data_IF_247028420797
#
_entry.id   IF_247028420797
#
_cell.length_a   1.000
_cell.length_b   1.000
_cell.length_c   1.000
_cell.angle_alpha   90.00
_cell.angle_beta   90.00
_cell.angle_gamma   90.00
#
_symmetry.space_group_name_H-M   'P 1'
#
loop_
_entity.id
_entity.type
_entity.pdbx_description
1 polymer ?
#
# COMPACT_ATOMS: atom_id res chain seq x y z
N UNK A 1 -2.37 6.67 12.02
CA UNK A 1 -1.76 5.38 10.81
C UNK A 1 -1.09 4.39 11.40
N UNK A 2 -0.58 4.66 12.98
CA UNK A 2 0.03 3.82 13.85
C UNK A 2 -0.33 2.48 13.57
N UNK A 3 -1.24 2.96 14.94
CA UNK A 3 -2.01 2.00 15.33
C UNK A 3 -3.06 1.04 14.57
N UNK A 4 -3.37 1.75 13.14
CA UNK A 4 -3.88 0.60 12.68
C UNK A 4 -3.15 -0.18 11.85
N UNK A 5 -1.99 -0.12 11.62
CA UNK A 5 -0.80 -0.74 10.83
C UNK A 5 -0.24 -1.79 12.17
N UNK A 6 -0.21 -1.22 13.28
CA UNK A 6 0.30 -2.28 14.38
C UNK A 6 -0.74 -3.52 14.47
N UNK A 7 -2.28 -3.03 14.65
CA UNK A 7 -3.33 -3.56 14.65
C UNK A 7 -3.21 -4.69 13.47
N UNK A 8 -3.84 -4.62 12.58
CA UNK A 8 -3.19 -5.09 10.90
C UNK A 8 -2.13 -6.41 11.16
N UNK A 9 -0.96 -5.57 11.38
CA UNK A 9 0.01 -6.35 11.74
C UNK A 9 0.45 -7.52 12.52
N UNK A 10 -0.16 -7.07 14.06
CA UNK A 10 -0.36 -8.49 14.76
C UNK A 10 -1.31 -9.21 13.97
N UNK A 11 -2.75 -9.17 13.61
CA UNK A 11 -3.14 -10.03 13.09
C UNK A 11 -3.01 -10.75 12.26
N UNK A 12 -1.91 -10.34 11.12
CA UNK A 12 -1.29 -10.80 10.05
C UNK A 12 -0.24 -12.02 10.64
N UNK A 13 0.41 -11.41 11.88
CA UNK A 13 1.46 -12.03 13.02
C UNK A 13 0.53 -13.70 13.20
N UNK A 14 -0.32 -13.21 13.96
CA UNK A 14 -1.11 -14.18 14.47
C UNK A 14 -1.72 -15.55 13.47
N UNK A 15 -2.10 -14.94 12.11
CA UNK A 15 -2.81 -15.97 11.33
C UNK A 15 -1.63 -16.68 10.62
N UNK A 16 -0.71 -15.91 10.75
CA UNK A 16 0.72 -16.87 10.35
C UNK A 16 1.62 -17.77 11.23
N UNK A 17 1.17 -17.70 12.75
CA UNK A 17 1.95 -18.68 13.95
C UNK A 17 3.39 -18.02 13.60
N UNK A 18 3.47 -17.11 13.39
CA UNK A 18 4.88 -16.73 13.30
C UNK A 18 5.60 -15.93 14.66
N UNK A 19 6.26 -17.15 15.28
CA UNK A 19 6.92 -16.14 16.75
C UNK A 19 8.24 -16.16 16.80
N UNK A 20 9.28 -15.06 17.21
CA UNK A 20 10.33 -15.13 17.15
C UNK A 20 11.33 -16.15 18.60
N UNK A 21 11.94 -16.89 17.81
CA UNK A 21 13.01 -17.49 19.17
C UNK A 21 14.58 -16.78 18.88
N UNK A 22 15.24 -17.07 20.04
CA UNK A 22 16.93 -16.47 19.87
C UNK A 22 17.28 -16.66 18.58
N UNK A 23 17.19 -17.79 18.05
CA UNK A 23 17.78 -17.78 16.74
C UNK A 23 17.07 -17.54 15.63
N UNK A 24 15.46 -17.34 15.43
CA UNK A 24 14.96 -17.01 14.15
C UNK A 24 14.85 -15.62 14.52
N UNK A 25 14.92 -15.17 14.96
CA UNK A 25 14.47 -13.61 15.34
C UNK A 25 15.30 -12.66 14.36
N UNK A 26 16.53 -13.03 13.99
CA UNK A 26 17.37 -12.11 12.85
C UNK A 26 16.95 -11.99 11.33
N UNK A 27 16.12 -13.03 11.67
CA UNK A 27 15.54 -13.78 9.95
C UNK A 27 14.44 -13.02 9.51
N UNK A 28 13.59 -12.33 10.61
CA UNK A 28 11.97 -11.94 10.71
C UNK A 28 12.67 -10.19 10.66
N UNK A 29 11.72 -9.77 9.63
CA UNK A 29 11.58 -8.64 9.17
C UNK A 29 10.38 -8.05 9.35
N UNK A 30 10.46 -6.51 9.12
CA UNK A 30 9.36 -6.04 9.00
C UNK A 30 9.32 -4.39 7.86
N UNK A 31 8.05 -4.52 6.99
CA UNK A 31 8.40 -3.45 6.26
C UNK A 31 7.03 -3.07 6.21
N UNK A 32 6.41 -2.01 6.60
CA UNK A 32 5.20 -1.44 6.51
C UNK A 32 5.26 0.04 5.93
N UNK A 33 4.88 -0.29 4.85
CA UNK A 33 4.57 1.24 3.94
C UNK A 33 3.51 2.27 4.50
N UNK A 34 3.74 3.70 4.79
CA UNK A 34 2.96 4.59 4.85
C UNK A 34 3.18 6.17 3.60
N UNK A 35 2.28 6.62 3.20
CA UNK A 35 1.96 7.59 1.89
C UNK A 35 2.49 9.29 2.73
N UNK A 36 1.92 9.42 3.77
CA UNK A 36 1.74 10.78 4.11
C UNK A 36 2.47 10.91 5.65
N UNK A 37 1.60 9.33 6.57
CA UNK A 37 1.93 9.13 7.64
C UNK A 37 1.45 9.96 8.76
N UNK A 38 2.44 10.58 10.05
CA UNK A 38 1.45 11.45 10.57
C UNK A 38 0.84 12.46 10.89
N UNK A 39 0.47 13.16 9.54
CA UNK A 39 -0.01 14.25 9.51
C UNK A 39 -1.32 14.96 10.62
N UNK A 40 -2.34 14.51 10.68
CA UNK A 40 -2.68 14.74 12.31
C UNK A 40 -1.41 15.23 13.18
N UNK A 41 -1.04 14.46 13.46
CA UNK A 41 -0.19 14.55 14.74
C UNK A 41 0.60 15.79 14.25
N UNK A 42 1.11 16.35 13.10
CA UNK A 42 1.69 17.32 12.55
C UNK A 42 0.66 18.97 12.94
N UNK A 43 -0.37 18.20 12.64
CA UNK A 43 -1.51 19.58 12.69
C UNK A 43 -1.83 20.07 14.15
N UNK A 44 -2.35 18.92 15.22
CA UNK A 44 -2.39 19.43 16.43
C UNK A 44 -0.91 20.02 16.98
N UNK A 45 0.22 19.45 16.89
CA UNK A 45 1.56 19.69 17.41
C UNK A 45 1.46 21.45 17.21
N UNK A 46 1.41 21.45 15.34
CA UNK A 46 1.54 23.00 15.24
C UNK A 46 0.81 23.76 15.66
N UNK A 47 -0.90 23.69 16.16
CA UNK A 47 -1.41 24.26 16.67
C UNK A 47 -1.12 24.39 18.09
N UNK A 48 -0.69 23.33 19.07
CA UNK A 48 -0.54 23.84 20.23
C UNK A 48 1.13 24.90 20.26
N UNK A 49 1.75 24.34 19.23
CA UNK A 49 3.32 25.36 18.97
C UNK A 49 2.41 26.85 18.96
N UNK A 50 1.69 26.82 17.65
CA UNK A 50 0.96 28.45 17.92
C UNK A 50 0.34 28.83 19.11
N UNK A 51 -0.54 28.59 19.88
CA UNK A 51 -1.14 28.57 20.91
C UNK A 51 0.06 28.89 22.04
N UNK A 52 0.79 28.37 22.25
CA UNK A 52 1.69 28.24 23.68
C UNK A 52 3.27 28.07 23.51
N UNK A 53 3.69 28.22 21.99
CA UNK A 53 5.18 27.86 21.98
C UNK A 53 5.63 26.60 22.23
N UNK A 54 6.99 26.32 22.00
CA UNK A 54 7.48 25.37 21.81
C UNK A 54 7.63 24.31 22.89
N UNK A 55 7.14 24.91 24.24
CA UNK A 55 6.86 23.97 24.93
C UNK A 55 5.56 22.47 25.12
N UNK A 56 5.36 23.64 25.02
CA UNK A 56 3.38 22.57 24.22
C UNK A 56 3.05 21.59 23.18
N UNK A 57 4.40 21.39 22.29
CA UNK A 57 4.64 20.75 21.53
C UNK A 57 4.78 19.22 22.08
N UNK A 58 4.11 18.32 21.66
CA UNK A 58 4.44 16.74 22.27
C UNK A 58 6.34 16.53 22.20
N UNK A 59 6.54 15.51 22.90
CA UNK A 59 7.90 14.95 22.67
C UNK A 59 7.56 13.65 21.91
N UNK A 60 6.39 13.46 21.89
CA UNK A 60 6.19 12.22 21.02
C UNK A 60 5.63 12.75 19.35
N UNK A 61 5.81 13.95 19.21
CA UNK A 61 5.85 14.24 17.49
C UNK A 61 6.66 13.91 16.88
N UNK A 62 7.95 13.48 17.34
CA UNK A 62 8.77 12.96 15.95
C UNK A 62 8.27 11.38 15.59
N UNK A 63 8.33 10.31 17.18
CA UNK A 63 8.10 9.23 16.70
C UNK A 63 6.53 9.19 16.52
N UNK A 64 5.47 9.71 16.79
CA UNK A 64 4.14 9.89 16.17
C UNK A 64 3.99 10.41 14.37
N UNK A 65 4.84 10.99 14.17
CA UNK A 65 4.91 11.53 12.71
C UNK A 65 5.79 10.62 11.61
N UNK A 66 6.86 9.91 11.68
CA UNK A 66 7.58 9.21 10.78
C UNK A 66 7.56 8.25 10.58
N UNK A 67 6.90 7.68 9.08
CA UNK A 67 6.61 6.81 8.44
C UNK A 67 6.80 4.99 9.04
N UNK A 68 8.01 5.48 9.28
CA UNK A 68 9.05 4.07 9.19
C UNK A 68 8.53 3.50 11.08
N UNK A 69 7.56 3.79 11.61
CA UNK A 69 7.30 3.37 13.22
C UNK A 69 6.17 2.69 13.26
N UNK A 70 5.65 2.06 12.11
CA UNK A 70 5.13 1.07 12.32
C UNK A 70 5.80 -0.16 12.16
N UNK A 71 6.61 -0.48 11.50
CA UNK A 71 7.83 -1.14 11.18
C UNK A 71 9.00 -1.61 13.12
N UNK A 72 8.83 -0.31 13.31
CA UNK A 72 9.70 -0.14 14.16
C UNK A 72 9.15 -0.40 15.53
N UNK A 73 7.67 -0.40 15.82
CA UNK A 73 6.62 -1.00 16.95
C UNK A 73 6.84 -2.29 16.77
N UNK A 74 6.16 -3.04 15.57
CA UNK A 74 5.84 -4.27 15.37
C UNK A 74 7.37 -5.29 16.05
N UNK A 75 8.72 -4.69 15.09
CA UNK A 75 9.87 -5.49 15.89
C UNK A 75 9.94 -5.35 16.93
N UNK A 76 9.49 -4.14 17.96
CA UNK A 76 9.85 -3.86 19.27
C UNK A 76 8.50 -5.02 20.19
N UNK A 77 7.33 -5.04 19.85
CA UNK A 77 6.69 -5.48 20.42
C UNK A 77 6.04 -7.04 20.16
N UNK A 78 7.15 -7.39 18.99
CA UNK A 78 7.09 -9.23 18.29
C UNK A 78 9.00 -9.71 18.67
N UNK A 79 9.60 -8.57 19.16
CA UNK A 79 11.36 -9.27 19.37
C UNK A 79 12.26 -9.33 18.14
N UNK A 80 11.38 -8.88 16.74
CA UNK A 80 11.69 -9.03 15.18
C UNK A 80 13.03 -8.39 15.45
N UNK A 81 14.33 -8.69 14.79
CA UNK A 81 15.78 -8.28 14.62
C UNK A 81 16.21 -8.46 12.99
N UNK A 82 15.60 -8.81 12.38
CA UNK A 82 15.90 -8.44 10.82
C UNK A 82 15.55 -7.40 10.03
N UNK A 83 15.70 -7.34 9.00
CA UNK A 83 15.76 -6.22 8.12
C UNK A 83 14.45 -5.50 8.72
N UNK A 84 14.58 -4.04 8.86
CA UNK A 84 13.34 -3.03 9.35
C UNK A 84 13.58 -1.80 8.59
N UNK A 85 12.00 -1.47 7.55
CA UNK A 85 12.30 -0.50 6.37
C UNK A 85 11.05 -0.09 6.42
N UNK A 86 10.36 1.61 5.55
CA UNK A 86 9.68 1.55 5.09
C UNK A 86 9.60 2.31 3.80
N UNK A 87 8.70 2.34 3.48
CA UNK A 87 8.85 2.76 1.78
C UNK A 87 7.28 3.59 1.56
N UNK A 88 8.01 5.06 1.23
CA UNK A 88 6.64 5.93 1.10
C UNK A 88 6.77 6.33 -0.67
N UNK A 89 6.06 5.84 -1.12
CA UNK A 89 5.73 6.26 -2.63
C UNK A 89 4.08 6.38 -2.74
N UNK A 90 3.49 7.14 -2.29
CA UNK A 90 2.23 7.70 -2.44
C UNK A 90 1.09 6.23 -2.12
N UNK A 91 0.04 5.92 -2.70
CA UNK A 91 -0.53 4.93 -2.91
C UNK A 91 -0.01 3.61 -3.11
N UNK A 92 0.96 3.44 -3.79
CA UNK A 92 1.91 2.25 -4.22
C UNK A 92 2.37 1.92 -2.68
N UNK A 93 3.00 3.06 -1.74
CA UNK A 93 3.68 2.41 -0.47
C UNK A 93 3.82 1.35 -0.34
N UNK A 94 1.87 0.56 -0.03
CA UNK A 94 1.95 -0.96 0.52
C UNK A 94 2.64 -1.97 -0.78
N UNK A 95 2.35 -1.52 -2.01
CA UNK A 95 2.63 -2.28 -3.15
C UNK A 95 4.27 -2.97 -2.70
N UNK A 96 4.76 -1.36 -2.87
CA UNK A 96 6.12 -1.56 -2.77
C UNK A 96 6.83 -1.70 -1.77
N UNK A 97 5.97 -1.88 -0.61
CA UNK A 97 6.61 -2.27 0.92
C UNK A 97 6.85 -4.15 0.74
N UNK A 98 5.41 -4.66 0.35
CA UNK A 98 5.41 -6.29 -0.06
C UNK A 98 6.33 -6.69 -1.05
N UNK A 99 6.48 -6.01 -2.51
CA UNK A 99 7.17 -6.73 -3.46
C UNK A 99 9.02 -6.19 -2.94
N UNK A 100 9.09 -5.30 -2.33
CA UNK A 100 10.55 -5.11 -1.74
C UNK A 100 10.79 -6.37 -0.64
N UNK A 101 9.76 -6.59 0.26
CA UNK A 101 9.81 -7.83 1.36
C UNK A 101 10.25 -9.08 0.93
N UNK A 102 9.16 -9.42 -0.71
CA UNK A 102 9.74 -10.47 -0.98
C UNK A 102 10.82 -10.51 -1.81
N UNK A 103 12.07 -9.47 -2.04
CA UNK A 103 13.26 -9.62 -2.59
C UNK A 103 13.93 -9.73 -1.29
N UNK A 104 13.84 -9.05 -0.84
CA UNK A 104 14.61 -8.78 0.52
C UNK A 104 14.70 -10.87 1.55
N UNK A 105 13.83 -11.42 0.95
CA UNK A 105 13.61 -13.10 1.07
C UNK A 105 14.30 -13.87 0.06
N UNK A 106 14.03 -13.11 -0.78
CA UNK A 106 14.63 -13.79 -2.57
C UNK A 106 16.13 -13.70 -2.47
N UNK A 107 16.94 -12.91 -1.97
CA UNK A 107 18.27 -12.03 -1.90
C UNK A 107 18.84 -13.17 -0.39
N UNK A 108 17.91 -13.48 0.66
CA UNK A 108 18.25 -14.10 1.61
C UNK A 108 18.75 -13.60 2.83
N UNK A 109 18.36 -12.03 2.90
CA UNK A 109 18.35 -11.07 4.08
C UNK A 109 17.42 -11.52 4.91
N UNK A 110 16.18 -12.53 4.84
CA UNK A 110 15.40 -12.56 5.61
C UNK A 110 14.67 -13.96 5.48
N UNK A 111 14.06 -14.94 6.26
CA UNK A 111 13.08 -16.29 6.06
C UNK A 111 11.52 -15.76 5.92
N UNK A 112 11.51 -14.35 6.72
CA UNK A 112 10.09 -13.82 7.06
C UNK A 112 9.93 -11.93 7.05
N UNK A 113 9.15 -11.70 6.54
CA UNK A 113 8.99 -10.23 6.46
C UNK A 113 6.98 -9.87 6.57
N UNK A 114 7.23 -8.96 7.49
CA UNK A 114 5.75 -8.85 8.01
C UNK A 114 5.78 -7.43 6.94
N UNK A 115 4.67 -7.29 6.12
CA UNK A 115 4.48 -6.21 5.54
C UNK A 115 3.17 -5.65 4.85
N UNK A 116 3.37 -4.64 4.50
CA UNK A 116 1.76 -3.91 3.78
C UNK A 116 1.61 -2.35 4.19
N UNK A 117 0.72 -1.78 4.33
CA UNK A 117 0.43 -0.54 4.59
C UNK A 117 -0.72 -0.71 5.03
N UNK A 118 -0.33 1.70 6.13
CA UNK A 118 -1.55 1.68 6.34
C UNK A 118 -1.03 3.44 6.38
N UNK A 119 -2.79 4.35 6.34
CA UNK A 119 -2.44 5.10 6.45
C UNK A 119 -3.55 5.66 7.19
N UNK A 120 -3.64 7.31 7.70
CA UNK A 120 -4.54 8.17 8.02
C UNK A 120 -4.78 9.19 7.71
N UNK A 121 -5.04 9.63 6.38
CA UNK A 121 -5.07 10.67 5.17
C UNK A 121 -6.00 11.82 5.52
N UNK A 122 -7.32 11.18 6.64
CA UNK A 122 -8.32 12.35 6.72
C UNK A 122 -8.54 13.43 7.79
N UNK A 123 -7.44 13.91 8.28
CA UNK A 123 -6.96 15.00 8.71
C UNK A 123 -7.58 16.25 8.32
N UNK A 124 -8.54 17.16 8.96
CA UNK A 124 -8.69 18.59 8.17
C UNK A 124 -7.54 18.88 6.77
N UNK A 125 -6.51 18.86 7.02
CA UNK A 125 -4.86 19.37 6.36
C UNK A 125 -5.15 18.83 4.95
N UNK A 126 -5.01 17.22 5.50
CA UNK A 126 -5.34 16.28 4.85
C UNK A 126 -6.58 16.36 3.67
N UNK A 127 -7.69 16.50 4.24
CA UNK A 127 -9.27 16.47 3.38
C UNK A 127 -9.05 17.76 2.23
N UNK A 128 -8.53 18.59 2.89
CA UNK A 128 -8.23 20.46 2.16
C UNK A 128 -7.54 20.22 1.01
N UNK A 129 -6.04 19.55 1.79
CA UNK A 129 -5.07 19.67 0.43
C UNK A 129 -5.66 18.61 -0.99
N UNK A 130 -6.19 17.52 -0.27
CA UNK A 130 -7.22 16.55 -1.74
C UNK A 130 -8.14 17.25 -2.41
N UNK A 131 -9.03 18.02 -1.71
CA UNK A 131 -9.98 19.00 -2.04
C UNK A 131 -9.26 19.39 -3.07
N UNK A 132 -8.18 21.03 -2.58
CA UNK A 132 -7.64 21.68 -3.37
C UNK A 132 -7.75 21.02 -4.62
N UNK A 133 -6.68 20.00 -4.55
CA UNK A 133 -6.21 20.18 -6.05
C UNK A 133 -7.27 18.67 -6.60
N UNK A 134 -8.39 19.26 -6.45
CA UNK A 134 -10.09 18.74 -7.17
C UNK A 134 -10.05 16.98 -7.45
N UNK A 135 -9.62 16.08 -6.63
CA UNK A 135 -9.06 14.74 -6.53
C UNK A 135 -10.05 14.29 -5.66
N UNK A 136 -11.02 14.48 -5.12
CA UNK A 136 -11.92 14.23 -4.17
C UNK A 136 -13.25 14.19 -5.32
N UNK A 137 -14.04 12.63 -4.79
CA UNK A 137 -15.55 13.26 -5.39
C UNK A 137 -16.60 14.21 -4.13
N UNK A 138 -17.32 14.56 -5.41
CA UNK A 138 -18.10 15.74 -4.24
C UNK A 138 -20.00 15.26 -4.40
N UNK A 139 -20.01 14.17 -4.39
CA UNK A 139 -20.92 13.36 -4.12
C UNK A 139 -21.62 12.92 -2.65
N UNK A 140 -21.79 14.16 -2.20
CA UNK A 140 -22.10 14.30 -0.31
C UNK A 140 -23.72 13.98 -0.74
N UNK A 141 -24.44 14.43 -1.69
CA UNK A 141 -25.84 14.03 -1.67
C UNK A 141 -26.20 12.29 -2.30
N UNK A 142 -25.25 11.71 -2.14
CA UNK A 142 -25.02 10.63 -2.55
C UNK A 142 -24.19 9.51 -1.98
N UNK A 143 -23.21 9.31 -1.00
CA UNK A 143 -22.33 9.10 -0.70
C UNK A 143 -21.84 7.57 -0.50
N UNK A 144 -22.50 6.75 -0.39
CA UNK A 144 -22.71 5.39 -1.12
C UNK A 144 -22.44 4.82 -2.83
N UNK A 145 -22.91 5.68 -3.38
CA UNK A 145 -22.74 5.78 -4.72
C UNK A 145 -20.88 6.93 -5.48
N UNK A 146 -20.28 7.46 -4.34
CA UNK A 146 -19.22 7.92 -4.41
C UNK A 146 -18.20 7.80 -5.13
N UNK A 147 -17.50 6.49 -4.85
CA UNK A 147 -16.95 5.84 -4.83
C UNK A 147 -17.29 4.73 -6.25
N UNK A 148 -16.99 5.30 -7.61
CA UNK A 148 -17.45 4.40 -8.69
C UNK A 148 -16.65 4.01 -9.74
N UNK A 149 -15.51 3.27 -10.10
CA UNK A 149 -14.41 3.58 -10.83
C UNK A 149 -15.06 2.95 -12.19
N UNK A 150 -14.72 3.32 -13.28
CA UNK A 150 -14.77 3.48 -14.63
C UNK A 150 -16.26 3.98 -15.02
N UNK A 151 -17.18 4.09 -13.81
CA UNK A 151 -18.65 4.95 -14.53
C UNK A 151 -18.22 6.06 -15.29
N UNK A 152 -19.25 5.96 -15.87
CA UNK A 152 -19.40 7.72 -16.94
C UNK A 152 -19.64 8.85 -16.07
N UNK A 153 -19.91 8.99 -14.54
CA UNK A 153 -20.44 10.07 -13.74
C UNK A 153 -19.24 9.95 -12.92
N UNK A 154 -18.44 9.42 -12.58
CA UNK A 154 -17.03 9.28 -11.84
C UNK A 154 -16.81 10.95 -11.75
N UNK A 155 -16.47 11.13 -10.58
CA UNK A 155 -15.85 12.53 -10.26
C UNK A 155 -14.61 12.96 -9.51
N UNK A 156 -14.00 11.65 -8.70
CA UNK A 156 -12.88 12.01 -8.14
C UNK A 156 -13.10 10.19 -7.10
N UNK A 157 -11.67 10.22 -6.35
CA UNK A 157 -11.73 9.29 -5.34
C UNK A 157 -12.26 9.71 -3.46
N UNK A 158 -13.03 8.77 -3.06
CA UNK A 158 -13.33 8.88 -2.02
C UNK A 158 -11.72 8.87 -0.90
N UNK A 159 -11.53 9.46 -0.09
CA UNK A 159 -10.15 9.33 1.10
C UNK A 159 -10.57 8.30 2.43
N UNK A 160 -9.66 7.64 2.90
CA UNK A 160 -10.07 6.61 3.93
C UNK A 160 -8.75 6.22 4.62
N UNK A 161 -9.22 6.09 5.76
CA UNK A 161 -8.14 5.72 6.88
C UNK A 161 -8.23 4.02 6.97
N UNK A 162 -7.19 3.30 6.93
CA UNK A 162 -6.98 2.16 7.10
C UNK A 162 -5.72 1.34 6.99
N UNK A 163 -5.65 -0.22 7.12
CA UNK A 163 -4.26 -0.89 6.92
C UNK A 163 -4.37 -2.00 6.16
N UNK A 164 -3.80 -2.42 5.66
CA UNK A 164 -3.45 -4.29 5.39
C UNK A 164 -2.17 -4.59 6.04
N UNK A 165 -1.84 -5.83 6.24
CA UNK A 165 -0.90 -6.42 6.79
C UNK A 165 -0.53 -7.93 6.04
N UNK A 166 0.28 -8.36 5.49
CA UNK A 166 0.63 -9.86 5.11
C UNK A 166 1.90 -10.11 5.71
N UNK A 167 2.17 -11.65 6.43
CA UNK A 167 3.07 -12.31 6.49
C UNK A 167 3.66 -13.33 5.01
N UNK A 168 4.89 -12.42 4.54
CA UNK A 168 5.74 -13.15 3.63
C UNK A 168 6.56 -14.05 4.24
N UNK A 169 6.64 -15.06 3.85
CA UNK A 169 7.71 -16.51 4.23
C UNK A 169 8.27 -16.88 2.59
N UNK A 170 9.35 -17.42 3.42
CA UNK A 170 10.46 -18.35 2.25
C UNK A 170 9.70 -19.59 2.33
N UNK A 171 9.46 -20.14 0.93
CA UNK A 171 8.69 -21.52 0.66
C UNK A 171 8.85 -22.47 1.10
N UNK A 172 10.12 -23.08 1.20
CA UNK A 172 10.63 -24.31 1.86
C UNK A 172 10.47 -24.25 3.42
N UNK A 173 11.20 -23.01 3.85
CA UNK A 173 10.47 -22.74 5.61
C UNK A 173 9.20 -22.62 5.87
N UNK A 174 8.41 -22.27 4.88
CA UNK A 174 6.74 -22.24 5.48
C UNK A 174 6.49 -23.61 5.71
N UNK A 175 6.84 -24.40 4.48
CA UNK A 175 6.86 -25.62 4.40
C UNK A 175 6.90 -27.27 5.68
N UNK A 176 8.20 -26.76 5.59
CA UNK A 176 8.72 -27.18 6.87
C UNK A 176 7.76 -27.25 8.18
N UNK A 177 7.56 -26.15 8.21
CA UNK A 177 6.67 -26.13 9.73
C UNK A 177 5.06 -25.80 9.46
N UNK A 178 4.48 -26.31 8.85
CA UNK A 178 3.33 -26.79 8.24
C UNK A 178 2.26 -25.28 8.30
N UNK A 179 3.17 -24.14 8.04
CA UNK A 179 2.60 -22.76 7.99
C UNK A 179 1.20 -23.03 6.84
N UNK A 180 0.21 -22.48 6.92
CA UNK A 180 -1.07 -22.50 5.94
C UNK A 180 -0.45 -21.27 4.97
N UNK A 181 -0.37 -21.70 3.84
CA UNK A 181 0.30 -20.51 2.47
C UNK A 181 -1.10 -20.40 1.76
N UNK A 182 -1.82 -19.34 1.79
CA UNK A 182 -2.32 -19.13 0.82
C UNK A 182 -2.11 -18.57 -0.48
N UNK A 183 -0.79 -18.30 -0.85
CA UNK A 183 -0.90 -18.31 -2.70
C UNK A 183 0.72 -17.71 -2.30
N UNK A 184 1.16 -17.91 -3.88
CA UNK A 184 3.24 -17.68 -4.06
C UNK A 184 3.25 -16.43 -4.61
N UNK A 185 3.79 -15.10 -3.75
CA UNK A 185 4.30 -14.20 -4.46
C UNK A 185 5.22 -14.52 -5.32
N UNK A 186 4.81 -14.72 -6.90
CA UNK A 186 5.83 -15.25 -7.74
C UNK A 186 6.63 -14.10 -8.75
N UNK A 187 6.42 -12.61 -8.83
CA UNK A 187 6.95 -11.26 -9.27
C UNK A 187 6.08 -10.29 -8.76
N UNK A 188 7.57 -9.19 -8.88
CA UNK A 188 7.06 -7.57 -8.88
C UNK A 188 7.51 -6.84 -9.65
N UNK A 189 6.99 -6.02 -10.39
CA UNK A 189 7.29 -5.04 -11.63
C UNK A 189 7.17 -3.79 -10.78
N UNK A 190 7.99 -2.86 -11.16
CA UNK A 190 7.97 -1.15 -11.04
C UNK A 190 8.05 -0.48 -12.28
N UNK A 191 7.90 0.62 -11.86
CA UNK A 191 7.88 1.89 -13.22
C UNK A 191 8.06 3.34 -12.79
N UNK A 192 8.17 4.36 -13.15
CA UNK A 192 7.75 5.50 -13.51
C UNK A 192 7.44 6.42 -14.54
N UNK A 193 6.00 6.99 -14.72
CA UNK A 193 5.02 7.77 -15.82
C UNK A 193 6.76 8.82 -15.99
N UNK A 194 7.31 9.30 -15.94
CA UNK A 194 7.99 10.31 -16.42
C UNK A 194 7.67 11.44 -16.89
N UNK A 195 5.85 11.95 -16.32
CA UNK A 195 5.16 12.48 -17.52
C UNK A 195 4.69 13.70 -16.62
N UNK A 196 3.86 13.58 -15.71
CA UNK A 196 3.74 14.67 -14.74
C UNK A 196 3.48 14.61 -13.29
N UNK A 197 3.60 15.29 -12.24
CA UNK A 197 3.26 15.43 -10.81
C UNK A 197 2.48 14.54 -10.66
N UNK A 198 1.14 15.02 -10.83
CA UNK A 198 -0.25 14.10 -10.30
C UNK A 198 -0.87 13.11 -11.20
N UNK A 199 -0.44 13.30 -12.76
CA UNK A 199 -1.49 13.00 -13.80
C UNK A 199 -1.08 12.28 -14.59
N UNK A 200 -1.47 10.88 -15.00
CA UNK A 200 -0.75 9.65 -15.54
C UNK A 200 -0.87 10.25 -17.18
N UNK A 201 -0.29 9.83 -17.60
CA UNK A 201 0.10 9.50 -19.35
C UNK A 201 -1.33 8.93 -19.77
N UNK A 202 -2.43 9.59 -20.82
CA UNK A 202 -3.64 9.14 -21.10
C UNK A 202 -3.38 7.48 -21.68
N UNK A 203 -1.83 7.45 -22.64
CA UNK A 203 -1.57 6.00 -22.70
C UNK A 203 -1.61 4.55 -21.44
N UNK A 204 -1.82 5.57 -20.68
CA UNK A 204 -1.14 4.99 -19.07
C UNK A 204 0.19 3.90 -19.34
N UNK A 205 0.88 4.12 -20.05
CA UNK A 205 2.37 3.55 -20.64
C UNK A 205 2.93 3.27 -19.73
N UNK A 206 3.20 4.31 -18.01
CA UNK A 206 3.67 3.78 -16.95
C UNK A 206 3.29 1.96 -16.30
N UNK A 207 1.99 2.66 -16.34
CA UNK A 207 1.18 1.61 -15.41
C UNK A 207 1.49 0.12 -16.16
N UNK A 208 1.67 0.68 -17.49
CA UNK A 208 1.49 -0.93 -18.42
C UNK A 208 3.16 -1.53 -18.51
N UNK A 209 3.97 -0.79 -17.99
CA UNK A 209 5.61 -1.04 -18.23
C UNK A 209 5.34 -1.68 -16.67
N UNK A 210 4.69 -1.12 -15.41
CA UNK A 210 4.99 -2.30 -14.33
C UNK A 210 4.35 -3.48 -14.49
N UNK A 211 3.20 -3.62 -14.84
CA UNK A 211 2.35 -4.51 -15.34
C UNK A 211 3.52 -5.70 -16.34
N UNK A 212 4.28 -5.41 -17.07
CA UNK A 212 5.13 -6.54 -18.16
C UNK A 212 6.38 -6.41 -17.33
N UNK A 213 6.63 -5.60 -16.29
CA UNK A 213 8.35 -5.94 -15.42
C UNK A 213 7.63 -7.16 -14.74
N UNK A 214 6.23 -7.13 -13.98
CA UNK A 214 5.67 -8.24 -12.98
C UNK A 214 5.68 -9.36 -13.66
N UNK A 215 4.79 -9.42 -15.41
CA UNK A 215 4.87 -10.98 -15.75
C UNK A 215 6.16 -10.99 -16.26
N UNK A 216 6.96 -10.40 -16.62
CA UNK A 216 8.76 -10.94 -16.92
C UNK A 216 8.86 -11.24 -15.84
N UNK A 217 8.96 -10.63 -14.56
CA UNK A 217 9.94 -11.10 -13.80
C UNK A 217 9.19 -12.77 -12.51
N UNK A 218 7.91 -12.82 -12.92
CA UNK A 218 7.30 -13.68 -12.77
C UNK A 218 7.62 -15.19 -13.60
N UNK A 219 7.67 -14.62 -15.01
CA UNK A 219 7.68 -15.64 -16.19
C UNK A 219 6.51 -16.31 -16.81
N UNK A 220 5.36 -15.31 -16.35
CA UNK A 220 3.89 -15.73 -16.32
C UNK A 220 3.78 -14.75 -17.92
N UNK A 221 2.91 -15.76 -18.82
CA UNK A 221 2.77 -15.07 -19.93
C UNK A 221 1.14 -14.42 -19.69
N UNK A 222 0.86 -13.09 -20.25
CA UNK A 222 -0.21 -12.41 -20.00
C UNK A 222 -1.78 -13.38 -19.96
N UNK A 223 -1.91 -13.70 -20.94
CA UNK A 223 -2.95 -15.16 -21.29
C UNK A 223 -3.04 -16.20 -19.99
N UNK A 224 -2.30 -16.29 -19.15
CA UNK A 224 -2.21 -16.96 -18.43
C UNK A 224 -2.74 -16.27 -16.78
N UNK A 225 -2.97 -15.09 -17.10
CA UNK A 225 -3.76 -14.42 -16.05
C UNK A 225 -5.15 -14.38 -15.83
N UNK A 226 -5.58 -14.49 -14.97
CA UNK A 226 -7.20 -14.66 -14.83
C UNK A 226 -7.72 -13.14 -14.06
N UNK A 227 -6.87 -12.40 -13.40
CA UNK A 227 -7.74 -11.74 -12.47
C UNK A 227 -6.54 -10.61 -12.57
N UNK A 228 -7.17 -9.24 -12.43
CA UNK A 228 -6.55 -7.95 -11.77
C UNK A 228 -7.15 -7.30 -11.03
N UNK A 229 -6.71 -6.77 -9.75
CA UNK A 229 -7.31 -6.27 -8.58
C UNK A 229 -6.68 -4.66 -8.90
N UNK A 230 -7.08 -3.83 -9.80
CA UNK A 230 -6.88 -2.39 -10.53
C UNK A 230 -7.11 -1.52 -9.70
N UNK A 231 -5.97 -0.25 -9.60
CA UNK A 231 -6.28 0.71 -8.63
C UNK A 231 -7.30 1.28 -8.77
N UNK A 232 -7.96 1.76 -9.85
CA UNK A 232 -9.30 2.13 -9.90
C UNK A 232 -9.96 3.00 -9.21
N UNK A 233 -9.64 4.06 -8.95
CA UNK A 233 -9.47 5.11 -8.26
C UNK A 233 -10.99 6.06 -7.74
N UNK A 234 -11.68 5.61 -9.03
CA UNK A 234 -12.77 6.33 -9.52
C UNK A 234 -12.64 8.18 -9.95
N UNK A 235 -11.57 8.60 -10.20
CA UNK A 235 -11.44 9.44 -11.24
C UNK A 235 -10.64 9.36 -12.61
N UNK A 236 -11.37 10.34 -12.93
CA UNK A 236 -11.58 10.09 -14.28
C UNK A 236 -10.77 9.93 -15.74
N UNK A 237 -9.18 10.79 -15.28
CA UNK A 237 -7.65 10.33 -15.92
C UNK A 237 -7.51 9.13 -15.47
N UNK A 238 -7.20 8.34 -14.58
CA UNK A 238 -6.68 7.36 -13.88
C UNK A 238 -7.38 6.42 -14.21
N UNK A 239 -8.85 5.76 -14.17
CA UNK A 239 -9.55 5.04 -14.68
C UNK A 239 -9.22 4.37 -16.19
N UNK A 240 -9.34 5.57 -17.51
CA UNK A 240 -8.78 5.94 -18.38
C UNK A 240 -7.32 4.97 -18.65
N UNK A 241 -6.59 5.88 -18.44
CA UNK A 241 -5.51 5.22 -18.66
C UNK A 241 -4.45 3.98 -18.08
N UNK A 242 -5.29 3.48 -16.49
CA UNK A 242 -5.38 2.23 -16.34
C UNK A 242 -6.07 0.84 -17.27
N UNK A 243 -7.09 1.47 -17.93
CA UNK A 243 -7.83 0.73 -18.86
C UNK A 243 -7.19 0.82 -20.40
N UNK A 244 -6.29 1.56 -20.72
CA UNK A 244 -5.59 2.03 -21.75
C UNK A 244 -4.40 0.94 -21.53
N UNK A 245 -3.55 0.79 -20.08
CA UNK A 245 -2.64 0.12 -19.90
C UNK A 245 -3.06 -1.29 -20.10
N UNK A 246 -3.88 -1.90 -19.88
CA UNK A 246 -4.64 -3.22 -19.34
C UNK A 246 -4.82 -3.47 -21.22
N UNK A 247 -5.42 -3.11 -21.85
CA UNK A 247 -5.06 -3.40 -23.25
C UNK A 247 -4.05 -3.38 -23.87
N UNK A 248 -3.04 -2.53 -23.32
CA UNK A 248 -1.81 -2.58 -23.95
C UNK A 248 -1.44 -3.93 -23.82
N UNK A 249 -0.99 -4.30 -22.55
CA UNK A 249 -0.50 -5.60 -21.87
C UNK A 249 -1.11 -6.44 -22.26
N UNK A 250 -2.30 -7.15 -22.53
CA UNK A 250 -2.96 -8.24 -22.31
C UNK A 250 -3.84 -8.15 -23.90
N UNK A 251 -3.54 -7.09 -24.62
CA UNK A 251 -4.10 -7.23 -25.86
C UNK A 251 -5.27 -8.10 -26.12
N UNK A 252 -5.35 -9.05 -26.96
CA UNK A 252 -6.76 -9.97 -27.32
C UNK A 252 -7.41 -10.68 -26.05
N UNK A 253 -6.44 -10.82 -24.94
CA UNK A 253 -6.56 -11.43 -23.72
C UNK A 253 -7.91 -10.40 -22.69
N UNK A 254 -7.20 -9.56 -23.01
CA UNK A 254 -8.07 -8.40 -22.01
C UNK A 254 -9.62 -8.61 -21.90
N UNK A 255 -10.66 -9.04 -22.84
CA UNK A 255 -11.58 -9.36 -22.71
C UNK A 255 -12.11 -10.86 -22.35
N UNK A 256 -11.04 -11.53 -22.01
CA UNK A 256 -11.13 -12.68 -20.65
C UNK A 256 -10.86 -12.35 -19.65
N UNK A 257 -10.42 -11.27 -19.27
CA UNK A 257 -9.28 -10.94 -18.11
C UNK A 257 -10.77 -10.61 -17.27
N UNK A 258 -10.52 -10.97 -16.00
CA UNK A 258 -11.48 -9.96 -15.20
C UNK A 258 -11.10 -9.19 -14.21
N UNK A 259 -11.42 -8.07 -14.29
CA UNK A 259 -10.74 -7.14 -13.68
C UNK A 259 -11.97 -6.08 -12.69
N UNK A 260 -10.98 -5.72 -11.35
CA UNK A 260 -12.01 -4.92 -10.47
C UNK A 260 -11.04 -4.11 -9.53
N UNK A 261 -11.80 -3.02 -8.57
CA UNK A 261 -11.28 -2.47 -7.62
C UNK A 261 -11.87 -2.79 -6.30
N UNK A 262 -11.44 -3.02 -5.31
CA UNK A 262 -11.28 -2.94 -3.63
C UNK A 262 -11.99 -1.49 -3.49
N UNK A 263 -11.69 -0.46 -4.09
CA UNK A 263 -12.03 0.69 -3.45
C UNK A 263 -13.32 1.35 -3.83
N UNK A 264 -14.09 0.85 -4.42
CA UNK A 264 -15.46 1.00 -3.82
C UNK A 264 -16.10 0.56 -2.39
N UNK A 265 -15.40 -0.39 -1.82
CA UNK A 265 -15.85 -0.97 -0.51
C UNK A 265 -14.80 -0.36 0.57
N UNK A 266 -13.69 -0.05 0.57
CA UNK A 266 -12.67 0.39 1.18
C UNK A 266 -12.57 1.97 1.04
N UNK A 267 -12.56 2.12 -0.27
CA UNK A 267 -12.12 3.96 -0.49
C UNK A 267 -10.73 3.78 -0.55
N UNK A 268 -9.97 4.85 -1.15
CA UNK A 268 -8.83 5.24 -0.95
C UNK A 268 -7.70 5.41 0.04
N UNK A 269 -7.40 4.58 0.83
CA UNK A 269 -6.07 4.43 1.39
C UNK A 269 -5.09 5.28 1.13
#
# INVERSE_FOLDING_TARGET
FIQYGIVAGLQAIADSGIEATEESAERIGVAMGAGIGGIQTIETNHDAYIKGGPRKVSPFLIPGTIVNMISGHLSMMKGFRGPNFCIATACTSATHSIGYSARTIAYGDADVMVTGGAERGSSPLGMAGFSSARALSKRNDNPQAASRPWDKDRDGFVLSDGAGSLVLEEYEHAKARGAKIYGELVGFGTSSDAFHITSPPSDGAGAALSMKNALNDAGVNPEDVDYVNAHGTSTPAGDLAETAALKSVFGSSVYDLMVSSTKPLTANL
#
